data_IF_906264303490
#
_entry.id   IF_906264303490
#
_cell.length_a   1.000
_cell.length_b   1.000
_cell.length_c   1.000
_cell.angle_alpha   90.00
_cell.angle_beta   90.00
_cell.angle_gamma   90.00
#
_symmetry.space_group_name_H-M   'P 1'
#
loop_
_entity.id
_entity.type
_entity.pdbx_description
1 polymer ?
#
# COMPACT_ATOMS: atom_id res chain seq x y z
N UNK A 1 22.93 -26.04 2.86
CA UNK A 1 22.45 -25.49 1.37
C UNK A 1 21.22 -24.73 2.00
N UNK A 2 20.31 -24.66 2.77
CA UNK A 2 19.32 -24.10 3.11
C UNK A 2 19.71 -22.89 4.02
N UNK A 3 20.21 -22.78 4.29
CA UNK A 3 20.97 -21.60 5.66
C UNK A 3 20.86 -20.09 4.70
N UNK A 4 21.92 -20.76 3.41
CA UNK A 4 21.78 -19.63 2.75
C UNK A 4 21.14 -18.94 1.70
N UNK A 5 20.16 -19.99 1.77
CA UNK A 5 18.41 -19.34 0.46
C UNK A 5 18.00 -18.29 1.39
N UNK A 6 17.86 -18.64 2.97
CA UNK A 6 16.80 -18.06 3.90
C UNK A 6 18.05 -16.66 4.05
N UNK A 7 18.85 -16.87 4.59
CA UNK A 7 19.99 -15.48 4.66
C UNK A 7 19.59 -14.89 3.21
N UNK A 8 19.63 -15.33 1.85
CA UNK A 8 19.37 -14.39 1.02
C UNK A 8 18.05 -13.76 0.66
N UNK A 9 16.89 -14.47 1.45
CA UNK A 9 15.79 -14.33 1.12
C UNK A 9 15.25 -13.48 2.17
N UNK A 10 15.72 -13.21 3.42
CA UNK A 10 15.93 -12.28 4.95
C UNK A 10 16.80 -10.69 4.11
N UNK A 11 17.90 -11.24 3.45
CA UNK A 11 18.28 -9.41 2.60
C UNK A 11 17.83 -9.20 1.86
N UNK A 12 16.91 -9.55 0.77
CA UNK A 12 16.03 -9.29 -0.33
C UNK A 12 14.63 -8.77 0.48
N UNK A 13 14.00 -9.07 1.47
CA UNK A 13 13.39 -8.79 2.44
C UNK A 13 13.35 -7.35 3.04
N UNK A 14 14.59 -7.37 3.87
CA UNK A 14 14.97 -6.07 4.72
C UNK A 14 15.32 -5.20 3.51
N UNK A 15 16.00 -5.43 2.58
CA UNK A 15 16.34 -4.24 1.34
C UNK A 15 14.91 -4.00 0.79
N UNK A 16 14.31 -4.32 0.70
CA UNK A 16 12.78 -4.20 -0.16
C UNK A 16 11.85 -3.62 0.94
N UNK A 17 12.08 -3.45 2.28
CA UNK A 17 11.53 -2.75 3.22
C UNK A 17 12.42 -1.37 3.24
N UNK A 18 13.56 -1.39 2.74
CA UNK A 18 14.75 0.01 3.23
C UNK A 18 13.75 0.97 1.66
N UNK A 19 14.03 0.16 0.85
CA UNK A 19 13.24 0.91 -0.29
C UNK A 19 12.45 1.64 -0.13
N UNK A 20 10.92 0.37 0.57
CA UNK A 20 9.78 1.21 0.37
C UNK A 20 9.79 2.63 1.53
N UNK A 21 10.31 2.18 2.51
CA UNK A 21 10.86 3.30 3.60
C UNK A 21 11.13 4.67 2.56
N UNK A 22 12.43 4.56 2.10
CA UNK A 22 13.36 5.40 2.01
C UNK A 22 11.93 6.24 0.65
N UNK A 23 11.39 5.21 -0.05
CA UNK A 23 10.27 5.94 -1.16
C UNK A 23 9.45 6.50 -0.42
N UNK A 24 8.71 6.25 0.23
CA UNK A 24 7.68 6.72 1.63
C UNK A 24 8.15 8.20 2.13
N UNK A 25 9.57 8.02 2.50
CA UNK A 25 9.95 9.18 3.76
C UNK A 25 10.24 10.36 2.20
N UNK A 26 10.84 10.15 0.76
CA UNK A 26 10.75 10.94 -0.21
C UNK A 26 9.54 11.57 -0.97
N UNK A 27 8.59 11.09 -0.75
CA UNK A 27 7.36 10.80 -1.15
C UNK A 27 7.32 10.63 -2.77
N UNK A 28 7.95 9.89 -2.78
CA UNK A 28 8.41 9.54 -4.32
C UNK A 28 6.95 8.87 -5.28
N UNK A 29 6.75 9.56 -6.21
CA UNK A 29 5.00 9.72 -7.13
C UNK A 29 4.50 8.26 -6.50
N UNK A 30 5.39 7.26 -7.19
CA UNK A 30 4.83 6.13 -7.01
C UNK A 30 3.84 5.15 -5.94
N UNK A 31 4.75 5.68 -4.34
CA UNK A 31 4.09 5.73 -3.57
C UNK A 31 2.63 5.95 -3.30
N UNK A 32 2.32 6.80 -4.12
CA UNK A 32 0.85 7.24 -3.96
C UNK A 32 -0.08 6.26 -4.60
N UNK A 33 0.31 5.25 -5.21
CA UNK A 33 -0.77 4.05 -5.39
C UNK A 33 -0.84 3.04 -4.76
N UNK A 34 -0.16 3.10 -3.86
CA UNK A 34 -0.39 2.32 -2.29
C UNK A 34 -1.13 2.57 -1.46
N UNK A 35 -1.93 4.04 -2.06
CA UNK A 35 -2.78 4.09 -1.13
C UNK A 35 -2.50 5.02 -0.40
N UNK A 36 -2.99 5.69 0.79
CA UNK A 36 -2.71 6.30 2.41
C UNK A 36 -2.34 5.10 3.10
N UNK A 37 -1.27 5.02 3.77
CA UNK A 37 -0.72 4.73 5.13
C UNK A 37 -2.33 4.25 6.49
N UNK A 38 -2.59 2.92 6.46
CA UNK A 38 -3.48 2.86 7.80
C UNK A 38 -2.89 2.85 8.75
N UNK A 39 -3.69 2.99 9.96
CA UNK A 39 -3.17 3.11 11.34
C UNK A 39 -3.27 1.49 11.73
N UNK A 40 -2.63 1.52 13.12
CA UNK A 40 -3.04 0.19 13.80
C UNK A 40 -2.82 -1.25 12.92
N UNK A 41 -3.27 -2.44 12.98
CA UNK A 41 -2.88 -3.52 12.96
C UNK A 41 -2.65 -3.80 11.51
N UNK A 42 -3.30 -2.55 10.44
CA UNK A 42 -3.82 -2.92 9.40
C UNK A 42 -2.09 -2.43 8.72
N UNK A 43 -1.30 -1.60 9.35
CA UNK A 43 -0.67 -1.24 9.07
C UNK A 43 0.88 -1.71 8.46
N UNK A 44 1.62 -2.83 9.25
CA UNK A 44 2.00 -4.03 8.96
C UNK A 44 1.81 -4.51 8.24
N UNK A 45 0.76 -5.12 7.43
CA UNK A 45 0.09 -5.99 6.27
C UNK A 45 0.45 -4.97 5.06
N UNK A 46 -0.38 -3.53 5.47
CA UNK A 46 -0.09 -2.78 4.26
C UNK A 46 1.42 -2.27 3.51
N UNK A 47 2.40 -2.45 4.54
CA UNK A 47 3.80 -2.15 4.36
C UNK A 47 4.79 -3.57 3.82
N UNK A 48 4.34 -4.17 4.18
CA UNK A 48 4.68 -6.09 3.62
C UNK A 48 4.10 -6.06 2.28
N UNK A 49 2.98 -5.46 2.05
CA UNK A 49 2.52 -5.32 0.09
C UNK A 49 2.96 -4.15 0.14
N UNK A 50 3.16 -3.33 0.46
CA UNK A 50 4.25 -2.33 -0.20
C UNK A 50 5.83 -2.64 -0.81
N UNK A 51 6.32 -3.40 0.15
CA UNK A 51 7.80 -4.07 0.11
C UNK A 51 7.66 -5.26 -0.99
N UNK A 52 6.81 -5.55 -0.93
CA UNK A 52 6.76 -6.49 -2.23
C UNK A 52 6.76 -5.57 -3.42
N UNK A 53 5.93 -4.54 -4.08
CA UNK A 53 6.00 -3.85 -4.71
C UNK A 53 7.45 -2.89 -4.94
N UNK A 54 7.97 -2.48 -4.03
CA UNK A 54 9.39 -2.21 -3.88
C UNK A 54 10.53 -3.05 -4.77
N UNK A 55 10.62 -4.17 -4.22
CA UNK A 55 10.73 -5.44 -4.67
C UNK A 55 11.22 -5.56 -6.14
N UNK A 56 10.23 -5.40 -6.69
CA UNK A 56 9.56 -5.79 -8.21
C UNK A 56 10.90 -4.77 -8.93
N UNK A 57 10.42 -3.40 -8.40
CA UNK A 57 10.87 -2.10 -8.95
C UNK A 57 12.69 -1.87 -8.73
N UNK A 58 12.91 -2.39 -8.00
CA UNK A 58 14.47 -2.78 -7.68
C UNK A 58 15.16 -3.54 -8.36
N UNK A 59 14.04 -4.80 -8.62
CA UNK A 59 15.14 -6.30 -9.27
C UNK A 59 15.17 -5.90 -10.72
N UNK A 60 14.02 -4.87 -11.20
CA UNK A 60 13.74 -4.53 -12.73
C UNK A 60 14.10 -3.18 -13.02
N UNK A 61 14.88 -2.51 -12.25
CA UNK A 61 15.01 -0.90 -11.99
C UNK A 61 14.38 -0.49 -12.93
N UNK A 62 12.85 -0.28 -12.40
CA UNK A 62 11.98 0.69 -12.99
C UNK A 62 11.82 2.25 -12.09
N UNK A 63 12.10 2.91 -12.81
CA UNK A 63 12.09 4.36 -11.94
C UNK A 63 10.90 5.02 -12.49
N UNK A 64 9.96 6.02 -12.02
CA UNK A 64 9.69 7.05 -12.08
C UNK A 64 8.17 6.73 -11.65
N UNK A 65 6.63 7.57 -11.87
CA UNK A 65 5.71 7.63 -11.05
C UNK A 65 4.88 6.58 -10.79
N UNK A 66 4.96 5.41 -12.25
CA UNK A 66 4.18 4.49 -12.42
C UNK A 66 4.48 3.37 -11.12
N UNK A 67 4.50 2.52 -10.72
CA UNK A 67 4.74 1.29 -9.79
C UNK A 67 4.90 0.07 -10.32
N UNK A 68 4.25 0.12 -11.85
CA UNK A 68 4.89 -1.02 -12.80
C UNK A 68 5.49 -0.04 -14.32
N UNK A 69 6.80 -0.34 -14.30
CA UNK A 69 7.30 -0.03 -15.61
C UNK A 69 6.66 -0.82 -16.86
N UNK A 70 7.70 -0.51 -17.69
CA UNK A 70 6.93 -1.07 -19.38
C UNK A 70 6.34 -3.05 -18.91
N UNK A 71 5.79 -3.41 -20.21
CA UNK A 71 5.49 -4.62 -19.87
C UNK A 71 6.15 -5.84 -20.02
N UNK A 72 6.11 -6.52 -19.19
CA UNK A 72 6.91 -7.68 -18.72
C UNK A 72 7.58 -8.68 -19.71
N UNK A 73 8.32 -8.65 -20.36
CA UNK A 73 9.42 -9.14 -21.53
C UNK A 73 9.43 -10.49 -21.29
N UNK A 74 9.88 -11.22 -20.05
CA UNK A 74 10.31 -12.74 -19.62
C UNK A 74 9.12 -13.26 -18.76
N UNK A 75 8.82 -14.64 -18.89
CA UNK A 75 7.88 -15.32 -17.63
C UNK A 75 8.38 -14.97 -16.59
N UNK A 76 9.62 -14.86 -15.93
CA UNK A 76 9.48 -14.60 -14.67
C UNK A 76 9.41 -13.05 -14.36
N UNK A 77 9.45 -12.67 -14.95
CA UNK A 77 9.01 -10.87 -14.89
C UNK A 77 7.38 -10.89 -14.86
N UNK A 78 6.50 -11.66 -15.91
CA UNK A 78 5.15 -12.06 -15.56
C UNK A 78 4.84 -12.26 -14.38
N UNK A 79 5.07 -13.48 -13.75
CA UNK A 79 4.96 -13.73 -12.91
C UNK A 79 4.86 -12.86 -11.38
N UNK A 80 6.42 -12.35 -11.07
CA UNK A 80 6.91 -11.64 -10.31
C UNK A 80 5.76 -10.17 -10.49
N UNK A 81 5.42 -9.53 -11.65
CA UNK A 81 4.84 -8.79 -11.72
C UNK A 81 3.44 -8.56 -11.11
N UNK A 82 2.70 -9.85 -11.48
CA UNK A 82 1.75 -10.52 -11.27
C UNK A 82 1.48 -10.60 -9.55
N UNK A 83 2.58 -11.29 -8.79
CA UNK A 83 2.54 -11.08 -7.24
C UNK A 83 2.63 -9.61 -7.08
N UNK A 84 3.60 -8.43 -7.81
CA UNK A 84 3.42 -7.44 -6.87
C UNK A 84 2.26 -6.71 -7.22
N UNK A 85 1.54 -6.95 -8.31
CA UNK A 85 0.27 -6.06 -8.61
C UNK A 85 -0.80 -6.74 -7.67
N UNK A 86 -1.13 -8.29 -6.81
CA UNK A 86 -1.88 -8.75 -6.21
C UNK A 86 -1.40 -7.69 -4.80
N UNK A 87 -0.36 -7.75 -4.45
CA UNK A 87 0.05 -6.95 -3.35
C UNK A 87 -0.38 -5.83 -3.20
N UNK A 88 -0.40 -4.88 -4.37
CA UNK A 88 -0.94 -3.21 -4.87
C UNK A 88 -1.98 -3.42 -4.48
N UNK A 89 -2.63 -3.98 -4.60
CA UNK A 89 -4.57 -4.00 -4.71
C UNK A 89 -4.73 -4.20 -3.17
N UNK A 90 -3.97 -5.56 -2.41
CA UNK A 90 -4.28 -6.00 -1.03
C UNK A 90 -3.84 -4.33 -0.32
N UNK A 91 -2.90 -3.66 -0.40
CA UNK A 91 -2.28 -2.36 0.10
C UNK A 91 -3.55 -1.25 -0.27
N UNK A 92 -3.92 -1.34 -1.13
CA UNK A 92 -5.03 -0.28 -1.90
C UNK A 92 -6.35 -0.73 -0.83
N UNK A 93 -6.55 -1.69 -0.57
CA UNK A 93 -7.98 -2.50 -0.41
C UNK A 93 -7.59 -1.69 1.78
N UNK A 94 -6.48 -2.30 2.00
CA UNK A 94 -5.93 -1.90 3.32
C UNK A 94 -6.04 -0.33 3.58
N UNK A 95 -5.39 0.34 3.05
CA UNK A 95 -5.86 2.11 2.81
C UNK A 95 -7.41 2.38 3.04
N UNK A 96 -8.06 1.70 1.63
CA UNK A 96 -9.36 2.18 1.91
C UNK A 96 -10.20 1.40 2.93
N UNK A 97 -9.61 0.32 3.61
CA UNK A 97 -10.66 0.13 4.75
C UNK A 97 -10.39 1.51 5.73
N UNK A 98 -9.85 2.30 5.64
CA UNK A 98 -9.61 3.56 6.77
C UNK A 98 -10.32 4.75 6.15
N UNK A 99 -11.24 4.91 5.79
CA UNK A 99 -11.41 6.20 5.95
C UNK A 99 -12.52 6.98 6.87
N UNK A 100 -13.15 5.94 7.26
CA UNK A 100 -14.41 6.14 8.43
C UNK A 100 -14.31 6.34 9.62
N UNK A 101 -13.07 6.23 9.86
CA UNK A 101 -12.76 6.72 11.73
C UNK A 101 -11.63 8.27 11.74
N UNK A 102 -11.94 9.25 10.72
CA UNK A 102 -11.01 10.10 10.96
C UNK A 102 -11.75 11.09 10.36
N UNK A 103 -13.38 11.09 10.11
CA UNK A 103 -14.16 12.61 10.27
C UNK A 103 -14.20 13.16 11.37
N UNK A 104 -13.90 14.44 11.61
CA UNK A 104 -14.25 15.06 13.11
C UNK A 104 -15.58 14.75 12.84
N UNK A 105 -15.69 14.50 14.24
CA UNK A 105 -17.10 14.14 14.24
C UNK A 105 -18.39 15.58 14.35
N UNK A 106 -19.16 15.50 12.68
CA UNK A 106 -19.91 16.11 12.55
C UNK A 106 -21.31 16.66 13.64
N UNK A 107 -21.08 18.11 14.44
CA UNK A 107 -21.78 17.95 14.86
C UNK A 107 -23.23 17.71 14.68
N UNK A 108 -24.01 16.98 15.37
CA UNK A 108 -25.48 16.60 15.45
C UNK A 108 -25.83 17.87 15.76
N UNK A 109 -26.46 18.56 14.72
CA UNK A 109 -27.35 19.88 15.11
C UNK A 109 -28.63 19.28 15.27
N UNK A 110 -29.04 19.21 16.51
CA UNK A 110 -30.48 18.33 16.58
C UNK A 110 -31.81 19.39 15.88
N UNK A 111 -32.32 19.44 15.27
CA UNK A 111 -33.18 20.40 14.53
C UNK A 111 -34.02 19.87 14.84
N UNK A 112 -35.25 19.35 15.98
CA UNK A 112 -36.12 18.90 16.13
C UNK A 112 -37.50 20.15 15.51
N UNK A 113 -38.42 19.20 14.59
CA UNK A 113 -39.59 19.95 14.15
C UNK A 113 -40.41 19.54 15.57
N UNK A 114 -40.87 20.98 15.95
CA UNK A 114 -42.14 20.69 16.99
C UNK A 114 -43.16 20.64 16.44
N UNK A 115 -44.17 19.62 16.41
CA UNK A 115 -45.34 19.38 15.78
C UNK A 115 -45.86 20.42 16.49
N UNK A 116 -46.89 20.81 15.89
CA UNK A 116 -47.85 22.29 15.83
C UNK A 116 -49.29 21.72 15.12
N UNK A 117 -49.63 21.30 16.27
CA UNK A 117 -51.30 20.84 15.50
C UNK A 117 -52.02 22.50 15.86
N UNK A 118 -52.93 22.81 15.27
CA UNK A 118 -54.03 23.86 15.44
C UNK A 118 -54.55 22.88 15.06
N UNK A 119 -56.06 23.42 16.04
CA UNK A 119 -57.09 23.46 16.50
C UNK A 119 -58.36 24.19 14.85
#
# INVERSE_FOLDING_TARGET
MHQALVERADLIESRAAAVLDQALQAGEPWTRALGAAPRGPAAVAWHQNGCAVAAYRNRYGIAGAKPFGAVPESTAQRLDAARARAALIAAQWLADVHPAFNAPAAPVIADRPTVGIRL
#
